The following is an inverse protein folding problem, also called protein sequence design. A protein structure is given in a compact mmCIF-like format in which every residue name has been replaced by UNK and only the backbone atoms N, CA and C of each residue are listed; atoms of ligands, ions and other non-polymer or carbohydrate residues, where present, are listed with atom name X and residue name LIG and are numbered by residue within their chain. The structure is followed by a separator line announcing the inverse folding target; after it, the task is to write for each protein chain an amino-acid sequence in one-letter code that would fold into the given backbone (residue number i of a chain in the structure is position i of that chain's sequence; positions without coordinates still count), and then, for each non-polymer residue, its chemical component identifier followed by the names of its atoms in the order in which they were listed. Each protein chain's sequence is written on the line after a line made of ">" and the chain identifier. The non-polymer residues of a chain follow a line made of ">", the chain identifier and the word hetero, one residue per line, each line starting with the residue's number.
data_IF_165769320045
#
_entry.id   IF_165769320045
#
_cell.length_a   1.000
_cell.length_b   1.000
_cell.length_c   1.000
_cell.angle_alpha   90.00
_cell.angle_beta   90.00
_cell.angle_gamma   90.00
#
_symmetry.space_group_name_H-M   'P 1'
#
loop_
_entity.id
_entity.type
_entity.pdbx_description
1 polymer ?
#
# COMPACT_ATOMS: atom_id res chain seq x y z
N UNK A 1 7.47 -3.61 13.86
CA UNK A 1 7.03 -2.57 13.01
C UNK A 1 5.82 -2.62 12.43
N UNK A 2 4.85 -2.07 12.86
CA UNK A 2 3.25 -2.88 12.33
C UNK A 2 2.49 -1.87 11.59
N UNK A 3 2.71 -2.27 9.99
CA UNK A 3 2.26 -2.05 8.96
C UNK A 3 0.71 -2.26 9.02
N UNK A 4 -0.35 -1.27 9.56
CA UNK A 4 -1.98 -1.31 9.39
C UNK A 4 -2.54 -1.55 7.74
N UNK A 5 -3.56 -3.01 7.69
CA UNK A 5 -4.16 -3.07 6.33
C UNK A 5 -4.46 -1.44 6.12
N UNK A 6 -4.91 -2.44 4.58
CA UNK A 6 -5.26 -1.62 3.32
C UNK A 6 -5.42 -2.06 2.23
N UNK A 7 -6.86 -2.53 1.30
CA UNK A 7 -7.02 -2.99 0.41
C UNK A 7 -5.68 -2.27 -0.65
N UNK A 8 -5.41 -3.20 -1.77
CA UNK A 8 -4.20 -2.63 -2.00
C UNK A 8 -4.64 -1.23 -2.85
N UNK A 9 -4.42 -0.04 -2.58
CA UNK A 9 -4.64 1.12 -3.02
C UNK A 9 -3.65 1.30 -4.38
N UNK A 10 -4.74 1.09 -5.28
CA UNK A 10 -4.19 1.83 -6.72
C UNK A 10 -3.65 3.34 -6.33
N UNK A 11 -2.16 3.42 -6.58
CA UNK A 11 -1.52 4.53 -5.76
C UNK A 11 -1.41 5.16 -6.93
N UNK A 12 -2.10 6.37 -6.27
CA UNK A 12 -2.92 7.10 -7.39
C UNK A 12 -1.62 8.91 -6.84
N UNK A 13 -0.48 8.01 -7.23
CA UNK A 13 1.31 8.83 -6.73
C UNK A 13 1.59 9.19 -8.61
N UNK A 14 0.65 9.66 -9.35
CA UNK A 14 1.23 10.01 -10.50
C UNK A 14 1.66 11.43 -10.61
N UNK A 15 2.83 11.65 -10.17
CA UNK A 15 3.63 13.09 -10.21
C UNK A 15 2.86 13.74 -11.39
N UNK A 16 2.63 14.86 -10.62
CA UNK A 16 2.43 15.80 -11.87
C UNK A 16 3.25 16.57 -12.56
N UNK A 17 3.48 16.23 -13.63
CA UNK A 17 4.45 16.34 -14.72
C UNK A 17 3.85 17.70 -15.22
N UNK A 18 3.92 18.63 -14.92
CA UNK A 18 3.54 19.90 -15.20
C UNK A 18 3.81 20.30 -16.74
N UNK A 19 2.19 20.16 -17.62
CA UNK A 19 2.68 20.62 -18.79
C UNK A 19 2.56 22.68 -18.60
N UNK A 20 3.66 22.84 -19.32
CA UNK A 20 4.07 24.49 -19.50
C UNK A 20 4.68 24.91 -20.29
N UNK A 21 4.14 25.09 -21.58
CA UNK A 21 4.62 25.80 -23.07
C UNK A 21 5.22 27.54 -22.38
N UNK A 22 6.37 27.57 -23.59
CA UNK A 22 6.84 29.03 -23.87
C UNK A 22 7.79 29.84 -23.39
N UNK A 23 8.62 29.91 -24.07
CA UNK A 23 9.36 31.24 -23.50
C UNK A 23 11.41 30.87 -24.11
N UNK A 24 11.37 31.25 -25.34
CA UNK A 24 12.03 31.46 -26.39
C UNK A 24 13.26 32.95 -25.86
N UNK A 25 14.41 32.82 -25.49
CA UNK A 25 15.32 33.43 -25.39
C UNK A 25 17.06 33.71 -25.03
N UNK A 26 16.88 33.77 -26.76
CA UNK A 26 18.34 33.46 -26.85
C UNK A 26 19.30 35.11 -26.47
N UNK A 27 20.64 34.96 -26.24
CA UNK A 27 21.89 36.14 -26.12
C UNK A 27 22.31 36.19 -24.86
N UNK A 28 23.71 36.19 -25.31
CA UNK A 28 24.72 37.35 -24.83
C UNK A 28 25.70 37.09 -23.69
N UNK A 29 26.89 37.10 -23.89
CA UNK A 29 28.05 36.98 -23.05
C UNK A 29 28.57 37.87 -22.06
N UNK A 30 29.03 37.85 -21.14
CA UNK A 30 29.49 38.77 -20.32
C UNK A 30 30.49 37.76 -19.38
N UNK A 31 31.67 38.63 -19.65
CA UNK A 31 32.90 38.24 -18.08
C UNK A 31 33.01 39.41 -17.60
N UNK A 32 33.40 39.34 -16.34
CA UNK A 32 33.93 40.32 -15.18
C UNK A 32 34.10 40.64 -13.94
N UNK A 33 34.54 40.30 -13.05
CA UNK A 33 35.13 40.62 -11.60
C UNK A 33 34.93 40.68 -10.35
N UNK A 34 35.41 40.05 -9.33
CA UNK A 34 35.84 40.01 -8.21
C UNK A 34 34.78 41.24 -7.26
N UNK A 35 34.11 40.43 -6.08
CA UNK A 35 33.64 41.37 -5.28
C UNK A 35 32.93 40.28 -3.77
N UNK A 36 34.40 40.92 -2.39
CA UNK A 36 33.94 39.91 -1.50
C UNK A 36 32.94 40.38 -0.65
N UNK A 37 32.20 39.14 -0.37
CA UNK A 37 31.77 39.36 1.30
C UNK A 37 30.50 38.76 1.82
N UNK A 38 30.07 38.17 2.15
CA UNK A 38 29.15 37.41 3.02
C UNK A 38 28.03 36.80 3.01
N UNK A 39 28.21 35.84 3.69
CA UNK A 39 26.62 35.07 4.13
C UNK A 39 25.76 34.22 3.24
N UNK A 40 26.21 33.14 2.75
CA UNK A 40 25.16 32.06 2.06
C UNK A 40 24.84 30.48 3.27
N UNK A 41 24.24 30.51 4.13
CA UNK A 41 24.07 29.31 4.10
C UNK A 41 22.63 28.83 3.57
N UNK A 42 22.56 27.85 3.25
CA UNK A 42 21.00 27.17 2.81
C UNK A 42 20.40 27.46 1.47
N UNK A 43 21.58 26.71 0.60
CA UNK A 43 20.34 26.45 -1.23
C UNK A 43 21.73 25.51 -1.55
N UNK A 44 21.07 23.91 -1.01
CA UNK A 44 22.19 23.31 -1.61
C UNK A 44 21.51 21.40 -0.80
N UNK A 45 20.68 20.61 -1.49
CA UNK A 45 20.17 19.90 -1.00
C UNK A 45 19.02 19.04 -1.44
N UNK A 46 19.41 19.01 -3.25
CA UNK A 46 18.24 18.19 -3.82
C UNK A 46 18.77 16.77 -4.53
N UNK A 47 20.30 16.86 -4.80
CA UNK A 47 21.65 16.21 -5.81
C UNK A 47 21.82 14.52 -5.04
N UNK A 48 21.38 14.01 -3.82
CA UNK A 48 21.87 12.98 -2.81
C UNK A 48 21.15 11.84 -3.03
N UNK A 49 20.07 11.52 -3.70
CA UNK A 49 19.17 10.42 -3.88
C UNK A 49 19.89 9.64 -4.94
N UNK A 50 20.25 9.91 -6.17
CA UNK A 50 20.28 8.95 -7.34
C UNK A 50 22.02 8.35 -6.97
N UNK A 51 22.79 9.29 -6.48
CA UNK A 51 24.25 8.52 -6.57
C UNK A 51 24.03 7.39 -5.29
N UNK A 52 23.20 7.50 -4.13
CA UNK A 52 22.69 6.47 -3.08
C UNK A 52 22.48 4.75 -4.07
N UNK A 53 21.59 5.02 -5.00
CA UNK A 53 20.71 4.13 -5.29
C UNK A 53 21.56 3.23 -6.20
N UNK A 54 22.55 4.08 -7.02
CA UNK A 54 23.90 3.65 -8.07
C UNK A 54 24.74 2.71 -6.89
N UNK A 55 24.87 3.34 -5.77
CA UNK A 55 26.27 3.08 -4.82
C UNK A 55 25.15 1.27 -4.07
N UNK A 56 24.60 1.08 -3.94
CA UNK A 56 23.46 -0.19 -3.46
C UNK A 56 23.37 -1.04 -4.48
N UNK A 57 23.22 -0.75 -5.63
CA UNK A 57 23.44 -1.70 -6.79
C UNK A 57 24.54 -2.13 -7.00
N UNK A 58 25.81 -1.10 -7.29
CA UNK A 58 26.75 -1.70 -7.25
C UNK A 58 27.27 -2.99 -5.93
N UNK A 59 27.20 -2.27 -4.43
CA UNK A 59 27.30 -3.33 -3.73
C UNK A 59 26.38 -4.33 -3.86
N UNK A 60 25.23 -4.60 -4.12
CA UNK A 60 24.64 -5.85 -4.27
C UNK A 60 25.00 -6.71 -5.63
N UNK A 61 25.94 -6.23 -6.69
CA UNK A 61 26.35 -7.00 -7.20
C UNK A 61 27.38 -8.07 -6.86
N UNK A 62 28.68 -6.99 -6.17
CA UNK A 62 29.60 -7.69 -5.56
C UNK A 62 29.34 -8.32 -4.88
N UNK A 63 27.83 -8.24 -3.98
CA UNK A 63 27.55 -9.35 -2.66
C UNK A 63 27.39 -10.52 -3.48
N UNK A 64 27.30 -10.69 -4.61
CA UNK A 64 26.20 -11.82 -5.17
C UNK A 64 27.11 -12.51 -6.21
N UNK A 65 28.01 -11.88 -6.62
CA UNK A 65 29.43 -12.13 -7.59
C UNK A 65 30.67 -12.63 -6.95
N UNK A 66 31.18 -11.91 -6.35
CA UNK A 66 32.59 -11.85 -5.90
C UNK A 66 33.03 -11.11 -4.60
N UNK A 67 31.91 -12.07 -2.92
CA UNK A 67 32.11 -11.51 -1.89
C UNK A 67 33.60 -11.74 -1.45
N UNK A 68 34.34 -11.18 -0.64
CA UNK A 68 35.74 -11.21 -0.31
C UNK A 68 35.83 -11.32 1.44
N UNK A 69 35.08 -12.10 2.57
CA UNK A 69 35.29 -12.14 3.59
C UNK A 69 36.36 -13.12 3.80
N UNK A 70 36.49 -13.97 3.32
CA UNK A 70 37.49 -15.51 3.63
C UNK A 70 38.69 -15.59 3.12
N UNK A 71 38.67 -14.85 1.72
CA UNK A 71 39.67 -15.14 0.61
C UNK A 71 39.93 -16.18 0.23
N UNK A 72 38.87 -17.02 0.69
CA UNK A 72 38.98 -19.23 0.05
C UNK A 72 37.62 -18.83 -0.19
N UNK A 73 37.61 -20.53 -0.57
CA UNK A 73 36.44 -20.87 -1.02
C UNK A 73 35.17 -21.13 -0.63
N UNK A 74 34.70 -20.62 0.63
CA UNK A 74 33.56 -20.34 1.41
C UNK A 74 33.39 -19.54 1.27
N UNK A 75 33.69 -18.58 0.42
CA UNK A 75 33.35 -16.86 -0.04
C UNK A 75 32.17 -17.52 -1.22
N UNK A 76 32.92 -18.54 -1.95
CA UNK A 76 31.44 -19.01 -3.44
C UNK A 76 30.59 -19.77 -2.85
N UNK A 77 30.58 -20.46 -1.72
CA UNK A 77 29.20 -20.53 -0.65
C UNK A 77 28.84 -19.38 -0.70
N UNK A 78 29.23 -18.48 0.39
CA UNK A 78 28.69 -17.21 0.62
C UNK A 78 27.91 -16.66 -0.70
N UNK A 79 28.44 -16.26 -1.75
CA UNK A 79 28.26 -15.53 -3.08
C UNK A 79 26.86 -16.76 -3.10
N UNK A 80 26.58 -17.59 -3.10
CA UNK A 80 25.17 -18.80 -3.62
C UNK A 80 24.59 -18.34 -2.74
N UNK A 81 24.20 -18.06 -1.45
CA UNK A 81 23.62 -18.16 -0.33
C UNK A 81 22.89 -16.44 -0.64
N UNK A 82 23.73 -15.11 -0.96
CA UNK A 82 23.48 -14.24 -1.16
C UNK A 82 22.61 -14.07 -2.51
N UNK A 83 23.03 -14.97 -3.55
CA UNK A 83 22.09 -15.12 -4.61
C UNK A 83 20.68 -15.91 -4.14
N UNK A 84 20.27 -16.66 -3.52
CA UNK A 84 19.29 -16.82 -3.06
C UNK A 84 18.89 -16.63 -2.12
N UNK A 85 19.30 -15.65 -1.66
CA UNK A 85 18.46 -14.63 -0.22
C UNK A 85 17.88 -13.13 -1.47
N UNK A 86 18.87 -13.14 -2.01
CA UNK A 86 18.22 -12.12 -3.76
C UNK A 86 17.52 -12.22 -4.29
N UNK A 87 16.82 -14.09 -4.59
CA UNK A 87 16.08 -14.56 -5.27
C UNK A 87 14.93 -14.49 -4.55
N UNK A 88 14.94 -14.72 -2.93
CA UNK A 88 13.74 -14.33 -2.04
C UNK A 88 13.06 -13.60 -1.76
N UNK A 89 14.20 -12.05 -2.07
CA UNK A 89 13.76 -10.81 -1.84
C UNK A 89 13.80 -10.53 -0.47
N UNK A 90 14.58 -11.37 0.49
CA UNK A 90 14.84 -11.19 2.06
C UNK A 90 15.87 -11.55 2.03
N UNK A 91 16.60 -10.96 3.09
CA UNK A 91 18.04 -11.24 3.63
C UNK A 91 19.01 -10.61 3.76
N UNK A 92 19.83 -10.33 4.23
CA UNK A 92 21.30 -9.79 4.03
C UNK A 92 22.55 -10.53 3.78
N UNK A 93 23.30 -9.61 2.96
CA UNK A 93 24.19 -10.31 1.76
C UNK A 93 25.69 -9.29 2.15
N UNK A 94 26.22 -10.24 2.67
CA UNK A 94 27.41 -10.34 3.41
C UNK A 94 29.12 -10.03 2.08
N UNK A 95 29.64 -9.15 2.08
CA UNK A 95 30.59 -9.26 0.96
C UNK A 95 31.98 -9.04 1.14
N UNK A 96 32.36 -8.73 2.64
CA UNK A 96 33.58 -8.26 2.96
C UNK A 96 33.21 -8.17 4.55
N UNK A 97 34.50 -8.18 5.18
CA UNK A 97 34.49 -8.60 6.53
C UNK A 97 34.30 -7.00 7.60
N UNK A 98 34.66 -6.04 6.81
CA UNK A 98 34.35 -4.90 7.16
C UNK A 98 33.22 -4.16 7.13
N UNK A 99 33.06 -4.30 5.78
CA UNK A 99 31.07 -3.43 5.26
C UNK A 99 29.89 -3.84 5.55
N UNK A 100 28.98 -2.95 5.58
CA UNK A 100 27.54 -3.14 5.93
C UNK A 100 27.29 -4.06 5.17
N UNK A 101 26.16 -4.85 5.70
CA UNK A 101 25.57 -5.81 4.71
C UNK A 101 24.57 -5.41 3.58
N UNK A 102 24.06 -6.03 2.82
CA UNK A 102 23.69 -5.29 1.61
C UNK A 102 22.00 -5.91 1.94
N UNK A 103 21.03 -5.22 2.23
CA UNK A 103 19.82 -5.59 2.02
C UNK A 103 19.10 -5.50 0.75
N UNK A 104 18.45 -7.43 0.88
CA UNK A 104 18.02 -8.05 -0.07
C UNK A 104 16.48 -7.22 -0.24
N UNK A 105 15.68 -6.98 -0.87
CA UNK A 105 14.02 -6.56 -0.52
C UNK A 105 13.62 -7.12 -1.41
N UNK A 106 12.16 -6.95 -1.64
CA UNK A 106 11.49 -7.42 -2.75
C UNK A 106 11.02 -6.89 -3.91
N UNK A 107 12.11 -5.62 -3.66
CA UNK A 107 11.62 -4.79 -4.93
C UNK A 107 13.12 -5.52 -5.73
N UNK A 108 14.22 -5.78 -5.48
CA UNK A 108 15.52 -6.01 -5.60
C UNK A 108 15.27 -6.53 -6.74
N UNK A 109 15.93 -6.39 -8.00
CA UNK A 109 16.21 -6.48 -9.29
C UNK A 109 15.97 -7.90 -9.76
N UNK A 110 16.80 -8.90 -8.79
CA UNK A 110 17.04 -10.52 -8.74
C UNK A 110 15.70 -10.85 -8.03
N UNK A 111 14.94 -10.50 -7.39
CA UNK A 111 14.09 -11.19 -6.99
C UNK A 111 12.99 -12.27 -7.90
N UNK A 112 12.76 -13.33 -7.70
CA UNK A 112 11.74 -14.33 -8.68
C UNK A 112 10.83 -14.93 -7.90
N UNK A 113 10.85 -14.49 -6.27
CA UNK A 113 9.84 -15.21 -5.87
C UNK A 113 8.39 -14.15 -5.70
N UNK A 114 7.80 -14.17 -6.95
CA UNK A 114 6.53 -12.98 -7.46
C UNK A 114 5.16 -14.01 -8.12
N UNK A 115 4.45 -14.25 -7.68
CA UNK A 115 3.42 -14.83 -8.59
C UNK A 115 2.49 -13.98 -8.42
N UNK A 116 1.18 -14.08 -9.47
CA UNK A 116 0.30 -13.48 -9.80
C UNK A 116 -1.30 -14.20 -9.02
N UNK A 117 -1.89 -13.62 -8.34
CA UNK A 117 -2.89 -13.83 -7.69
C UNK A 117 -4.22 -13.23 -8.37
N UNK A 118 -5.48 -13.55 -8.17
CA UNK A 118 -6.58 -13.24 -8.41
C UNK A 118 -7.70 -12.89 -7.02
N UNK A 119 -7.89 -11.31 -6.90
CA UNK A 119 -8.65 -10.59 -6.09
C UNK A 119 -9.88 -9.98 -6.49
N UNK A 120 -10.63 -10.22 -5.91
CA UNK A 120 -12.43 -9.97 -5.83
C UNK A 120 -12.67 -8.39 -5.95
N UNK A 121 -13.14 -7.90 -7.00
CA UNK A 121 -13.50 -6.64 -7.09
C UNK A 121 -14.40 -5.68 -6.57
N UNK A 122 -14.58 -5.02 -5.62
CA UNK A 122 -15.52 -4.30 -4.87
C UNK A 122 -16.98 -4.04 -5.81
N UNK A 123 -18.08 -4.35 -5.63
CA UNK A 123 -19.30 -4.55 -6.22
C UNK A 123 -20.46 -3.80 -5.87
N UNK A 124 -20.12 -2.76 -4.92
CA UNK A 124 -20.77 -2.21 -4.32
C UNK A 124 -20.59 -0.08 -5.00
N UNK A 125 -22.04 0.52 -5.88
CA UNK A 125 -21.20 1.86 -5.89
C UNK A 125 -20.92 2.77 -4.79
N UNK A 126 -20.54 3.71 -5.44
CA UNK A 126 -19.99 4.97 -4.62
C UNK A 126 -20.85 5.58 -3.88
N UNK A 127 -22.40 5.10 -4.39
CA UNK A 127 -23.48 5.69 -3.63
C UNK A 127 -23.99 5.15 -2.66
N UNK A 128 -23.95 3.99 -2.35
CA UNK A 128 -23.74 3.19 -1.42
C UNK A 128 -22.87 3.89 0.22
N UNK A 129 -22.04 4.25 0.01
CA UNK A 129 -21.74 5.16 0.61
C UNK A 129 -20.92 3.69 1.71
N UNK A 130 -20.37 2.86 1.75
CA UNK A 130 -20.00 1.65 2.10
C UNK A 130 -17.92 1.99 1.93
N UNK A 131 -17.86 1.97 3.62
CA UNK A 131 -16.53 2.36 3.96
C UNK A 131 -16.28 1.18 5.33
N UNK A 132 -15.05 0.39 4.77
CA UNK A 132 -14.80 -0.31 5.74
C UNK A 132 -13.88 0.19 6.41
N UNK A 133 -13.45 -0.26 7.76
CA UNK A 133 -12.69 0.18 8.78
C UNK A 133 -11.90 -1.00 9.58
N UNK A 134 -10.30 -0.97 9.52
CA UNK A 134 -10.58 -2.20 10.23
C UNK A 134 -9.73 -1.94 11.44
N UNK A 135 -10.12 -2.38 12.99
CA UNK A 135 -10.04 -1.96 14.21
C UNK A 135 -9.32 -3.56 14.43
N UNK A 136 -8.16 -3.26 15.17
CA UNK A 136 -7.00 -3.87 15.93
C UNK A 136 -7.76 -4.66 17.61
N UNK A 137 -9.24 -5.14 17.53
CA UNK A 137 -9.72 -5.75 18.29
C UNK A 137 -10.26 -7.16 17.50
N UNK A 138 -10.51 -8.19 18.32
CA UNK A 138 -11.10 -9.52 17.83
C UNK A 138 -13.18 -9.32 17.74
N UNK A 139 -13.62 -9.61 17.07
CA UNK A 139 -14.69 -9.10 16.27
C UNK A 139 -15.97 -9.81 17.64
N UNK A 140 -15.53 -10.32 18.75
CA UNK A 140 -16.85 -10.42 19.52
C UNK A 140 -16.52 -8.96 20.31
N UNK A 141 -15.50 -8.26 20.63
CA UNK A 141 -15.47 -7.47 21.41
C UNK A 141 -15.78 -5.90 20.56
N UNK A 142 -15.68 -5.76 19.80
CA UNK A 142 -15.99 -5.13 18.80
C UNK A 142 -17.61 -4.96 18.61
N UNK A 143 -18.21 -6.37 18.84
CA UNK A 143 -19.64 -6.33 18.72
C UNK A 143 -20.16 -5.95 20.24
N UNK A 144 -19.47 -6.45 21.66
CA UNK A 144 -19.63 -6.18 22.46
C UNK A 144 -19.84 -4.58 22.67
N UNK A 145 -18.61 -3.70 22.25
CA UNK A 145 -18.50 -2.63 22.36
C UNK A 145 -19.09 -1.82 21.18
N UNK A 146 -19.77 -2.26 19.81
CA UNK A 146 -20.61 -1.54 18.92
C UNK A 146 -21.17 0.01 19.40
N UNK A 147 -21.81 0.26 19.93
CA UNK A 147 -22.43 1.71 20.52
C UNK A 147 -21.13 2.56 20.82
N UNK A 148 -20.15 2.12 21.24
CA UNK A 148 -19.30 3.24 21.88
C UNK A 148 -18.62 3.36 20.88
N UNK A 149 -18.04 2.17 20.17
CA UNK A 149 -17.72 2.21 18.71
C UNK A 149 -18.37 3.80 17.56
N UNK A 150 -19.61 3.53 17.61
CA UNK A 150 -20.21 3.95 16.80
C UNK A 150 -20.55 5.52 17.41
N UNK A 151 -20.18 5.60 18.87
CA UNK A 151 -20.45 7.17 19.42
C UNK A 151 -19.08 7.95 19.12
N UNK A 152 -18.12 7.10 19.33
CA UNK A 152 -16.68 7.39 19.32
C UNK A 152 -16.01 8.09 17.47
N UNK A 153 -17.01 6.98 16.43
CA UNK A 153 -17.19 7.58 15.52
C UNK A 153 -17.69 8.80 14.87
N UNK A 154 -19.05 8.85 15.53
CA UNK A 154 -19.89 10.07 15.15
C UNK A 154 -18.99 11.54 15.95
N UNK A 155 -18.30 11.14 17.19
CA UNK A 155 -17.25 12.28 17.21
C UNK A 155 -16.37 12.59 16.42
N UNK A 156 -15.73 11.94 15.42
CA UNK A 156 -15.41 11.86 14.34
C UNK A 156 -15.47 12.81 13.56
N UNK A 157 -17.07 12.82 13.35
CA UNK A 157 -17.55 13.77 12.12
C UNK A 157 -18.19 14.80 13.12
N UNK A 158 -18.01 15.26 14.00
CA UNK A 158 -17.62 16.53 14.87
C UNK A 158 -19.16 16.41 15.35
N UNK A 159 -19.95 15.43 15.90
CA UNK A 159 -20.87 15.08 16.84
C UNK A 159 -22.24 15.75 15.95
N UNK A 160 -21.77 16.15 14.93
CA UNK A 160 -23.57 16.83 14.18
C UNK A 160 -24.94 16.11 14.62
N UNK A 161 -26.28 16.24 15.02
CA UNK A 161 -27.82 15.33 15.40
C UNK A 161 -27.88 15.43 13.82
N UNK A 162 -27.53 15.92 12.59
CA UNK A 162 -28.20 16.03 11.75
C UNK A 162 -27.38 14.56 10.99
N UNK A 163 -25.96 13.93 11.66
CA UNK A 163 -25.57 13.68 11.12
C UNK A 163 -25.38 12.04 11.99
N UNK A 164 -25.55 10.50 11.22
CA UNK A 164 -25.26 9.16 11.90
C UNK A 164 -24.75 7.97 11.24
N UNK A 165 -23.94 7.16 12.07
CA UNK A 165 -23.16 6.49 11.70
C UNK A 165 -23.65 5.17 11.93
N UNK A 166 -24.13 4.30 10.42
CA UNK A 166 -24.87 3.29 10.68
C UNK A 166 -23.69 1.81 10.30
N UNK A 167 -23.82 0.93 11.05
CA UNK A 167 -22.92 -0.18 11.18
C UNK A 167 -23.69 -1.32 9.57
N UNK A 168 -23.29 -1.72 8.60
CA UNK A 168 -23.55 -2.07 7.77
C UNK A 168 -23.35 -3.66 8.00
N UNK A 169 -22.14 -4.22 8.04
CA UNK A 169 -21.32 -5.35 8.94
C UNK A 169 -19.96 -5.49 9.77
N UNK A 170 -19.88 -6.63 10.38
CA UNK A 170 -18.81 -7.00 11.36
C UNK A 170 -18.31 -8.36 10.40
N UNK A 171 -16.78 -7.71 10.14
CA UNK A 171 -15.92 -8.91 9.15
C UNK A 171 -14.60 -9.40 10.04
N UNK A 172 -14.31 -10.62 10.65
CA UNK A 172 -13.24 -11.15 11.37
C UNK A 172 -12.28 -11.13 10.64
N UNK A 173 -11.50 -10.12 10.62
CA UNK A 173 -10.20 -10.60 10.12
C UNK A 173 -8.95 -11.31 10.64
N UNK A 174 -7.59 -11.76 10.13
CA UNK A 174 -6.42 -12.21 10.88
C UNK A 174 -5.90 -11.51 11.70
N UNK A 175 -5.45 -11.88 12.84
CA UNK A 175 -4.34 -11.21 13.76
C UNK A 175 -4.73 -10.62 14.46
N UNK A 176 -6.67 -10.99 15.03
CA UNK A 176 -7.51 -10.62 15.96
C UNK A 176 -7.79 -8.59 15.77
N UNK A 177 -7.98 -8.99 14.22
CA UNK A 177 -8.33 -7.63 14.07
C UNK A 177 -9.69 -7.54 13.08
N UNK A 178 -10.63 -6.62 13.30
CA UNK A 178 -12.06 -6.53 12.76
C UNK A 178 -12.47 -5.92 11.50
N UNK A 179 -13.02 -6.14 10.36
CA UNK A 179 -13.11 -5.05 9.32
C UNK A 179 -14.49 -4.45 9.72
N UNK A 180 -14.98 -3.72 10.40
CA UNK A 180 -16.49 -3.23 10.15
C UNK A 180 -16.68 -2.16 9.37
N UNK A 181 -17.54 -2.32 8.08
CA UNK A 181 -18.35 -1.52 7.22
C UNK A 181 -19.26 -0.51 8.10
N UNK A 182 -19.24 0.29 7.43
CA UNK A 182 -19.94 1.73 7.92
C UNK A 182 -20.42 2.47 6.72
N UNK A 183 -21.81 2.97 6.94
CA UNK A 183 -22.39 4.13 6.17
C UNK A 183 -22.55 5.17 6.63
N UNK A 184 -22.55 6.21 6.24
CA UNK A 184 -22.94 7.82 6.76
C UNK A 184 -23.95 8.45 6.10
N UNK A 185 -24.78 8.62 7.05
CA UNK A 185 -26.28 8.95 6.71
C UNK A 185 -25.99 10.45 7.25
N UNK A 186 -26.80 11.89 6.24
CA UNK A 186 -27.07 12.86 7.05
C UNK A 186 -28.71 13.27 6.53
N UNK A 187 -29.44 13.64 8.13
CA UNK A 187 -30.44 14.45 7.68
C UNK A 187 -30.90 16.32 7.79
N UNK A 188 -31.12 16.33 6.55
CA UNK A 188 -31.26 17.88 6.11
C UNK A 188 -32.91 18.32 6.85
N UNK A 189 -33.34 19.43 6.62
CA UNK A 189 -34.15 20.27 7.65
C UNK A 189 -35.39 19.89 7.25
N UNK A 190 -35.47 19.64 5.56
CA UNK A 190 -36.68 19.17 5.27
C UNK A 190 -37.10 17.88 5.44
N UNK A 191 -36.11 17.14 6.87
CA UNK A 191 -36.77 15.84 7.02
C UNK A 191 -36.17 15.04 6.09
N UNK A 192 -35.58 15.23 4.63
CA UNK A 192 -34.67 14.00 3.96
C UNK A 192 -33.71 13.63 4.34
N UNK A 193 -33.20 12.40 4.41
CA UNK A 193 -32.25 11.56 4.91
C UNK A 193 -31.29 11.52 3.26
N UNK A 194 -29.91 11.81 3.26
CA UNK A 194 -28.75 11.25 2.34
C UNK A 194 -27.81 10.31 2.75
N UNK A 195 -27.46 9.80 1.96
CA UNK A 195 -26.49 8.40 2.28
C UNK A 195 -24.96 9.38 1.43
N UNK A 196 -23.72 9.65 2.34
CA UNK A 196 -22.37 10.38 1.60
C UNK A 196 -22.12 9.60 1.14
N UNK A 197 -21.88 9.55 -0.17
CA UNK A 197 -20.45 8.66 -1.18
C UNK A 197 -19.55 8.15 -0.32
N UNK A 198 -19.17 7.27 -0.85
CA UNK A 198 -18.12 6.26 0.09
C UNK A 198 -16.72 7.11 -0.33
N UNK A 199 -16.31 7.62 -1.33
CA UNK A 199 -15.18 8.39 -1.58
C UNK A 199 -15.12 9.83 -0.54
N UNK A 200 -16.22 9.94 -0.71
CA UNK A 200 -16.06 11.42 0.46
C UNK A 200 -16.09 11.12 1.44
N UNK A 201 -16.91 10.14 2.18
CA UNK A 201 -16.53 9.76 3.81
C UNK A 201 -14.62 8.94 4.00
N UNK A 202 -14.26 8.11 3.20
CA UNK A 202 -13.38 7.83 2.75
C UNK A 202 -12.03 8.68 3.06
N UNK A 203 -12.28 10.00 2.18
CA UNK A 203 -11.33 11.16 2.19
C UNK A 203 -11.53 12.06 3.54
N UNK A 204 -12.64 12.35 4.26
CA UNK A 204 -12.56 12.85 5.15
C UNK A 204 -11.99 12.04 6.46
N UNK A 205 -12.23 10.99 6.41
CA UNK A 205 -11.49 9.79 7.30
C UNK A 205 -10.19 9.67 7.29
N UNK A 206 -9.65 10.47 6.74
CA UNK A 206 -8.15 10.44 5.51
C UNK A 206 -7.67 11.70 6.53
N UNK A 207 -8.08 12.46 6.55
CA UNK A 207 -7.92 13.85 6.67
C UNK A 207 -6.70 13.51 8.44
N UNK A 208 -5.43 14.52 8.02
CA UNK A 208 -4.73 13.98 9.48
C UNK A 208 -5.26 13.94 11.02
N UNK A 209 -6.02 15.00 11.39
CA UNK A 209 -6.57 15.12 12.45
C UNK A 209 -7.67 13.89 12.90
N UNK A 210 -8.52 13.80 11.39
CA UNK A 210 -9.69 13.08 11.70
C UNK A 210 -8.85 11.37 11.77
N UNK A 211 -7.81 10.87 11.28
CA UNK A 211 -6.85 9.95 11.02
C UNK A 211 -6.19 9.75 12.37
N UNK A 212 -5.78 10.89 13.23
CA UNK A 212 -5.41 10.45 14.38
C UNK A 212 -6.21 10.20 15.50
N UNK A 213 -7.48 10.51 15.76
CA UNK A 213 -8.35 10.19 16.72
C UNK A 213 -8.89 9.46 16.42
N UNK A 214 -9.22 8.64 14.95
CA UNK A 214 -9.28 7.11 14.39
C UNK A 214 -8.39 6.42 15.16
N UNK A 215 -7.11 6.50 15.21
CA UNK A 215 -6.19 5.63 15.94
C UNK A 215 -6.19 5.33 17.26
N UNK A 216 -6.84 6.63 18.08
CA UNK A 216 -6.86 6.78 19.42
C UNK A 216 -8.19 5.36 19.88
N UNK A 217 -8.74 4.81 18.78
CA UNK A 217 -10.08 4.30 19.03
C UNK A 217 -9.54 2.91 18.74
N UNK A 218 -8.57 2.60 17.91
CA UNK A 218 -7.86 1.11 17.76
C UNK A 218 -7.96 0.56 16.41
N UNK A 219 -8.70 2.19 15.08
CA UNK A 219 -8.78 2.09 13.96
C UNK A 219 -7.06 1.97 13.07
N UNK A 220 -6.87 0.74 12.87
CA UNK A 220 -5.64 1.14 12.03
C UNK A 220 -5.69 1.09 9.86
N UNK A 221 -7.03 0.94 9.83
CA UNK A 221 -7.15 1.07 8.26
C UNK A 221 -8.49 1.90 8.11
N UNK A 222 -8.72 2.34 6.79
CA UNK A 222 -9.17 3.13 6.23
C UNK A 222 -9.75 2.91 4.57
N UNK A 223 -10.71 2.31 3.83
CA UNK A 223 -10.81 1.48 2.70
C UNK A 223 -12.68 1.80 2.05
N UNK A 224 -12.57 2.42 1.11
CA UNK A 224 -14.18 2.95 0.53
C UNK A 224 -13.93 1.30 -0.58
N UNK A 225 -15.14 1.13 0.05
CA UNK A 225 -15.87 -0.32 -1.03
C UNK A 225 -16.63 0.31 -2.51
N UNK A 226 -15.76 0.93 -2.95
CA UNK A 226 -16.85 1.66 -3.89
C UNK A 226 -16.22 0.79 -5.57
N UNK A 227 -16.94 0.41 -6.22
CA UNK A 227 -16.55 0.15 -7.81
C UNK A 227 -15.39 0.75 -8.20
N UNK A 228 -14.43 0.15 -8.88
CA UNK A 228 -13.22 1.20 -9.67
C UNK A 228 -14.02 1.48 -10.92
N UNK A 229 -13.43 2.96 -11.06
CA UNK A 229 -13.91 3.48 -12.53
C UNK A 229 -13.07 2.66 -13.31
N UNK A 230 -13.97 2.17 -14.49
CA UNK A 230 -13.43 1.34 -15.67
C UNK A 230 -12.01 1.76 -16.38
N UNK A 231 -11.89 2.98 -15.89
CA UNK A 231 -10.50 3.98 -17.01
C UNK A 231 -9.22 3.72 -15.98
N UNK A 232 -9.58 3.72 -14.57
CA UNK A 232 -8.25 3.73 -13.48
C UNK A 232 -7.99 2.06 -13.71
N UNK A 233 -9.19 0.94 -13.74
CA UNK A 233 -9.10 0.42 -13.99
C UNK A 233 -7.95 -0.55 -15.03
N UNK A 234 -8.60 0.09 -16.28
CA UNK A 234 -7.44 -0.20 -17.45
C UNK A 234 -6.22 0.31 -17.22
N UNK A 235 -5.91 1.62 -16.56
CA UNK A 235 -4.40 1.84 -16.11
C UNK A 235 -3.94 1.19 -15.62
N UNK A 236 -4.33 0.49 -14.12
CA UNK A 236 -3.42 -0.75 -13.83
C UNK A 236 -3.70 -1.89 -14.47
N UNK A 237 -4.50 -2.41 -15.52
CA UNK A 237 -4.36 -3.21 -16.09
C UNK A 237 -2.96 -3.31 -17.56
N UNK A 238 -2.68 -1.92 -18.09
CA UNK A 238 -1.79 -1.10 -18.52
C UNK A 238 -0.46 -1.49 -18.34
N UNK A 239 -0.41 -1.38 -16.93
CA UNK A 239 1.30 -1.23 -16.41
C UNK A 239 1.17 -2.08 -15.63
N UNK A 240 2.27 -2.67 -15.94
CA UNK A 240 3.13 -4.30 -15.43
C UNK A 240 3.63 -3.47 -13.86
N UNK A 241 2.80 -4.21 -12.76
CA UNK A 241 3.63 -3.69 -11.52
C UNK A 241 4.95 -3.73 -11.60
N UNK A 242 5.64 -3.21 -10.33
CA UNK A 242 6.92 -2.81 -10.34
C UNK A 242 7.59 -4.31 -10.33
N UNK A 243 8.29 -4.60 -10.49
CA UNK A 243 9.60 -6.08 -10.53
C UNK A 243 8.61 -7.48 -11.02
N UNK A 244 7.36 -6.88 -12.09
CA UNK A 244 6.83 -8.53 -12.33
C UNK A 244 7.13 -7.83 -13.96
N UNK A 245 7.67 -8.71 -15.06
CA UNK A 245 7.82 -9.31 -15.99
C UNK A 245 6.60 -8.77 -16.63
N UNK A 246 6.76 -8.12 -17.54
CA UNK A 246 5.41 -7.63 -18.47
C UNK A 246 4.86 -8.69 -19.42
N UNK A 247 5.79 -9.78 -19.73
CA UNK A 247 4.70 -10.88 -20.58
C UNK A 247 4.25 -12.10 -19.19
N UNK A 248 5.04 -12.13 -18.48
CA UNK A 248 4.16 -12.48 -17.26
C UNK A 248 2.65 -11.84 -16.72
N UNK A 249 2.72 -10.39 -16.50
CA UNK A 249 1.66 -9.96 -16.51
C UNK A 249 0.56 -9.52 -17.35
N UNK A 250 1.19 -10.03 -18.70
CA UNK A 250 -0.13 -10.26 -19.72
C UNK A 250 -0.33 -11.56 -19.71
N UNK A 251 0.46 -12.42 -19.63
CA UNK A 251 -0.09 -13.95 -19.20
C UNK A 251 -1.42 -13.89 -17.92
N UNK A 252 -1.20 -13.30 -17.00
CA UNK A 252 -1.61 -13.43 -16.31
C UNK A 252 -3.62 -12.64 -15.81
N UNK A 253 -3.16 -11.67 -17.02
CA UNK A 253 -4.52 -11.06 -17.60
C UNK A 253 -5.17 -12.14 -18.31
N UNK A 254 -4.97 -12.95 -19.25
CA UNK A 254 -5.29 -14.05 -20.52
C UNK A 254 -5.87 -15.13 -19.07
N UNK A 255 -5.03 -15.22 -18.25
CA UNK A 255 -5.16 -16.71 -17.22
C UNK A 255 -6.70 -16.14 -16.34
N UNK A 256 -7.06 -15.15 -16.14
CA UNK A 256 -7.93 -14.55 -15.33
C UNK A 256 -9.05 -15.84 -15.52
N UNK A 257 -9.71 -16.26 -14.54
CA UNK A 257 -10.92 -17.58 -14.26
C UNK A 257 -12.26 -16.35 -14.59
N UNK A 258 -12.48 -15.28 -14.14
CA UNK A 258 -13.51 -14.13 -13.98
C UNK A 258 -13.23 -13.01 -14.25
N UNK A 259 -12.56 -12.40 -15.35
CA UNK A 259 -12.05 -11.22 -15.48
C UNK A 259 -13.40 -9.97 -15.05
N UNK A 260 -14.60 -10.30 -15.52
CA UNK A 260 -15.62 -8.99 -14.85
C UNK A 260 -15.49 -9.39 -13.05
N UNK A 261 -15.45 -9.95 -12.42
CA UNK A 261 -15.50 -9.64 -11.02
C UNK A 261 -13.78 -10.34 -10.26
N UNK A 262 -12.98 -10.44 -11.04
CA UNK A 262 -11.33 -10.65 -10.75
C UNK A 262 -10.36 -9.89 -11.09
N UNK A 263 -9.13 -9.44 -10.44
CA UNK A 263 -8.16 -8.70 -10.78
C UNK A 263 -6.92 -9.69 -10.26
N UNK A 264 -6.61 -9.99 -11.66
CA UNK A 264 -5.11 -9.98 -11.89
C UNK A 264 -3.90 -9.19 -10.23
N UNK A 265 -3.54 -9.58 -9.18
CA UNK A 265 -2.70 -8.56 -8.36
C UNK A 265 -1.20 -9.35 -7.80
N UNK A 266 -0.29 -8.97 -7.69
CA UNK A 266 0.93 -9.30 -7.63
C UNK A 266 0.83 -9.82 -6.18
N UNK A 267 1.78 -11.10 -5.80
CA UNK A 267 2.03 -11.48 -4.71
C UNK A 267 3.57 -11.68 -4.85
N UNK A 268 3.95 -10.61 -3.92
CA UNK A 268 5.82 -10.60 -3.92
C UNK A 268 6.44 -10.94 -2.85
N UNK A 269 7.21 -12.34 -2.62
CA UNK A 269 7.35 -12.55 -1.17
C UNK A 269 6.67 -13.70 -0.01
N UNK A 270 7.57 -13.92 1.06
CA UNK A 270 6.57 -14.60 1.64
C UNK A 270 5.48 -13.40 2.66
N UNK A 271 6.33 -12.88 2.74
CA UNK A 271 5.18 -12.01 3.57
C UNK A 271 3.84 -11.84 3.26
N UNK A 272 3.92 -11.47 2.01
CA UNK A 272 2.29 -11.35 0.69
C UNK A 272 1.69 -12.55 1.23
N UNK A 273 2.37 -13.76 1.04
CA UNK A 273 2.01 -15.07 0.55
C UNK A 273 1.32 -15.71 2.02
N UNK A 274 2.23 -15.28 3.13
CA UNK A 274 1.34 -15.66 4.59
C UNK A 274 0.45 -14.97 4.75
N UNK A 275 0.37 -13.86 4.68
CA UNK A 275 -0.80 -13.17 4.75
C UNK A 275 -1.77 -13.23 3.96
N UNK A 276 -1.60 -13.66 2.26
CA UNK A 276 -2.90 -14.05 2.00
C UNK A 276 -3.63 -15.39 2.47
N UNK A 277 -2.61 -16.47 2.91
CA UNK A 277 -3.10 -17.77 3.43
C UNK A 277 -3.66 -17.52 4.86
N UNK A 278 -3.55 -16.88 5.93
CA UNK A 278 -4.35 -15.91 6.82
C UNK A 278 -5.56 -16.03 6.77
N UNK A 279 -5.55 -15.21 5.59
CA UNK A 279 -7.06 -14.25 4.83
C UNK A 279 -7.69 -15.66 4.51
N UNK A 280 -7.52 -16.70 4.07
CA UNK A 280 -7.61 -17.89 2.99
C UNK A 280 -8.29 -18.60 4.20
N UNK A 281 -7.54 -19.11 4.96
CA UNK A 281 -8.32 -19.70 6.63
C UNK A 281 -9.23 -19.02 7.45
N UNK A 282 -9.38 -18.03 7.52
CA UNK A 282 -9.85 -16.95 8.15
C UNK A 282 -11.30 -17.38 6.83
N UNK A 283 -11.40 -16.71 5.98
CA UNK A 283 -12.50 -16.78 5.18
C UNK A 283 -13.42 -18.54 5.19
N UNK A 284 -12.00 -19.54 4.53
CA UNK A 284 -13.16 -20.88 5.49
C UNK A 284 -13.38 -21.10 6.55
N UNK A 285 -12.81 -20.61 7.59
CA UNK A 285 -13.50 -20.55 8.52
C UNK A 285 -15.06 -19.94 8.61
N UNK A 286 -15.34 -18.76 8.21
CA UNK A 286 -16.29 -18.07 7.83
C UNK A 286 -17.34 -18.92 7.17
N UNK A 287 -17.26 -19.78 5.46
CA UNK A 287 -18.06 -20.06 5.05
C UNK A 287 -18.23 -21.68 5.97
N UNK A 288 -17.43 -22.48 6.56
CA UNK A 288 -17.44 -23.26 7.40
C UNK A 288 -18.55 -22.90 8.71
N UNK A 289 -18.64 -22.26 9.01
CA UNK A 289 -19.45 -21.73 10.20
C UNK A 289 -21.01 -21.25 9.40
N UNK A 290 -21.21 -20.93 8.59
CA UNK A 290 -22.17 -20.61 7.58
C UNK A 290 -23.14 -21.54 6.66
N UNK A 291 -22.00 -22.87 6.91
CA UNK A 291 -22.77 -23.73 6.60
C UNK A 291 -23.17 -24.96 7.12
N UNK A 292 -22.42 -24.89 8.51
CA UNK A 292 -22.98 -25.02 9.55
C UNK A 292 -24.69 -25.00 10.28
N UNK A 293 -25.30 -23.95 9.46
CA UNK A 293 -26.17 -22.88 10.10
C UNK A 293 -27.37 -23.49 9.20
N UNK A 294 -26.61 -23.71 7.94
CA UNK A 294 -27.67 -24.03 6.80
C UNK A 294 -28.27 -26.19 7.05
#
# INVERSE_FOLDING_TARGET
>A
GTTGTGFGTIGTGLGTAGFGTTGTGFGTTGFGTTGFGGGLTALGQQQNAQQAVLNNQVLMNVALANPQINGDERDGIIAKLNQLQAYWGTGKGYFNQQGEAVDFTPENPYCRFKVVGYSQLPSSGNDDGLVAIVVKKKESDVRQQQQEFVTALHKCFGSKPTVMVCVDGLKPLPEDCTEVVIYVVERAENGTTKIHPATDVYNYLNQNNIKTQLQTIGVTSVTAKSSIPPALLQQYLDNAPAGIDSLLWDQAKKDNPDPEKLLPVPIIGFSELKKRLKFQEQETLQHQKRLGII
#
